data_IF_297189749457
#
_entry.id   IF_297189749457
#
_cell.length_a   1.000
_cell.length_b   1.000
_cell.length_c   1.000
_cell.angle_alpha   90.00
_cell.angle_beta   90.00
_cell.angle_gamma   90.00
#
_symmetry.space_group_name_H-M   'P 1'
#
loop_
_entity.id
_entity.type
_entity.pdbx_description
1 polymer ?
#
# COMPACT_ATOMS: atom_id res chain seq x y z
N UNK A 1 -15.18 2.51 -2.83
CA UNK A 1 -14.46 1.58 -2.79
C UNK A 1 -14.69 0.43 -1.61
N UNK A 2 -14.60 0.57 -0.74
CA UNK A 2 -14.57 -0.05 0.62
C UNK A 2 -16.17 -0.37 0.64
N UNK A 3 -16.99 0.45 1.04
CA UNK A 3 -18.56 0.08 1.29
C UNK A 3 -18.62 -0.98 -0.20
N UNK A 4 -18.49 -0.78 -1.35
CA UNK A 4 -18.51 -1.13 -2.46
C UNK A 4 -17.90 -2.88 -2.71
N UNK A 5 -16.74 -2.72 -2.19
CA UNK A 5 -15.96 -4.37 -2.18
C UNK A 5 -16.93 -4.97 -0.75
N UNK A 6 -16.96 -4.46 0.21
CA UNK A 6 -17.92 -5.06 1.25
C UNK A 6 -19.46 -5.56 0.97
N UNK A 7 -20.13 -4.46 0.65
CA UNK A 7 -21.46 -4.91 -0.29
C UNK A 7 -21.14 -5.76 -0.91
N UNK A 8 -20.45 -6.31 -1.82
CA UNK A 8 -20.36 -7.24 -2.95
C UNK A 8 -19.48 -8.71 -2.25
N UNK A 9 -19.07 -8.29 -1.27
CA UNK A 9 -17.93 -9.88 -0.19
C UNK A 9 -19.79 -10.35 0.27
N UNK A 10 -20.48 -9.22 1.07
CA UNK A 10 -21.76 -9.82 1.81
C UNK A 10 -22.83 -10.51 0.89
N UNK A 11 -22.79 -10.16 -0.36
CA UNK A 11 -24.13 -10.44 -1.02
C UNK A 11 -23.30 -12.05 -1.92
N UNK A 12 -21.86 -11.85 -2.24
CA UNK A 12 -21.64 -13.10 -2.67
C UNK A 12 -21.08 -14.31 -1.63
N UNK A 13 -21.39 -14.09 -0.53
CA UNK A 13 -20.80 -15.04 0.45
C UNK A 13 -21.40 -16.13 0.84
N UNK A 14 -20.98 -17.41 0.63
CA UNK A 14 -22.48 -18.31 0.87
C UNK A 14 -22.77 -18.78 2.22
N UNK A 15 -24.11 -18.76 2.78
CA UNK A 15 -24.00 -19.19 4.11
C UNK A 15 -23.83 -20.30 4.68
N UNK A 16 -23.42 -20.92 4.36
CA UNK A 16 -22.92 -22.22 4.71
C UNK A 16 -21.08 -22.51 5.35
N UNK A 17 -20.78 -22.03 4.44
CA UNK A 17 -19.44 -22.19 3.93
C UNK A 17 -18.48 -21.16 4.02
N UNK A 18 -19.22 -19.99 4.59
CA UNK A 18 -18.79 -18.38 4.54
C UNK A 18 -17.11 -17.95 5.12
N UNK A 19 -16.72 -18.94 6.70
CA UNK A 19 -15.62 -18.88 6.47
C UNK A 19 -14.50 -19.14 5.31
N UNK A 20 -14.43 -20.63 4.84
CA UNK A 20 -13.64 -20.95 4.02
C UNK A 20 -13.43 -19.84 2.82
N UNK A 21 -14.67 -19.34 2.71
CA UNK A 21 -14.92 -18.45 1.13
C UNK A 21 -14.12 -17.68 1.20
N UNK A 22 -13.93 -16.81 2.45
CA UNK A 22 -13.39 -15.51 2.81
C UNK A 22 -11.87 -15.89 2.88
N UNK A 23 -11.04 -17.01 3.44
CA UNK A 23 -10.12 -17.20 3.14
C UNK A 23 -9.21 -17.96 2.34
N UNK A 24 -10.05 -18.94 1.50
CA UNK A 24 -9.29 -19.48 0.57
C UNK A 24 -10.90 -19.64 -0.56
N UNK A 25 -10.57 -18.85 -2.03
CA UNK A 25 -10.99 -19.32 -2.93
C UNK A 25 -10.93 -20.30 -3.64
N UNK A 26 -12.22 -21.19 -3.58
CA UNK A 26 -11.40 -22.88 -3.92
C UNK A 26 -11.24 -22.87 -5.60
N UNK A 27 -10.21 -23.76 -5.80
CA UNK A 27 -9.28 -23.81 -6.79
C UNK A 27 -10.17 -24.20 -7.96
N UNK A 28 -11.38 -24.85 -7.98
CA UNK A 28 -12.64 -25.55 -8.83
C UNK A 28 -12.74 -24.40 -10.09
N UNK A 29 -13.24 -24.94 -11.01
CA UNK A 29 -13.43 -24.22 -11.98
C UNK A 29 -15.00 -24.51 -12.75
N UNK A 30 -15.53 -24.34 -11.05
CA UNK A 30 -17.00 -23.95 -11.25
C UNK A 30 -17.76 -22.89 -11.35
N UNK A 31 -18.62 -22.66 -11.76
CA UNK A 31 -19.34 -20.90 -12.06
C UNK A 31 -19.32 -20.33 -11.06
N UNK A 32 -18.59 -20.54 -9.51
CA UNK A 32 -18.78 -19.96 -8.11
C UNK A 32 -17.45 -19.08 -8.10
N UNK A 33 -16.47 -19.22 -8.90
CA UNK A 33 -15.18 -18.72 -9.02
C UNK A 33 -14.89 -17.81 -10.22
N UNK A 34 -15.57 -17.36 -11.58
CA UNK A 34 -15.32 -16.63 -12.15
C UNK A 34 -14.44 -15.54 -11.93
N UNK A 35 -13.46 -15.10 -12.60
CA UNK A 35 -12.84 -13.60 -12.39
C UNK A 35 -13.98 -12.60 -12.49
N UNK A 36 -15.84 -13.01 -12.40
CA UNK A 36 -16.61 -12.36 -13.03
C UNK A 36 -17.87 -12.19 -12.03
N UNK A 37 -18.42 -10.78 -11.42
CA UNK A 37 -19.07 -10.63 -10.43
C UNK A 37 -18.98 -9.13 -9.31
N UNK A 38 -19.72 -8.90 -8.42
CA UNK A 38 -19.64 -7.66 -7.61
C UNK A 38 -18.17 -7.92 -6.86
N UNK A 39 -17.78 -8.75 -6.28
CA UNK A 39 -16.51 -8.70 -5.67
C UNK A 39 -15.32 -8.33 -6.97
N UNK A 40 -14.89 -9.25 -7.85
CA UNK A 40 -13.86 -9.00 -8.75
C UNK A 40 -14.16 -7.45 -9.48
N UNK A 41 -15.39 -7.01 -9.90
CA UNK A 41 -15.95 -5.52 -10.21
C UNK A 41 -15.00 -4.64 -9.01
N UNK A 42 -15.26 -4.83 -8.07
CA UNK A 42 -14.34 -3.90 -7.24
C UNK A 42 -12.80 -4.13 -6.81
N UNK A 43 -12.51 -5.15 -7.12
CA UNK A 43 -10.90 -5.54 -7.26
C UNK A 43 -10.48 -4.85 -8.17
N UNK A 44 -11.08 -4.65 -9.91
CA UNK A 44 -10.56 -4.43 -11.04
C UNK A 44 -10.70 -2.71 -10.89
N UNK A 45 -11.76 -2.12 -10.02
CA UNK A 45 -11.37 -0.90 -9.94
C UNK A 45 -10.60 -0.12 -9.16
N UNK A 46 -10.44 -1.23 -7.95
CA UNK A 46 -8.89 -1.32 -6.84
C UNK A 46 -7.82 -0.88 -7.75
N UNK A 47 -7.67 -2.00 -8.86
CA UNK A 47 -6.87 -2.32 -9.52
C UNK A 47 -6.75 -1.01 -10.62
N UNK A 48 -7.11 -0.32 -11.21
CA UNK A 48 -7.56 0.99 -11.85
C UNK A 48 -6.65 2.28 -10.70
N UNK A 49 -7.22 1.99 -9.87
CA UNK A 49 -6.62 3.08 -8.94
C UNK A 49 -4.86 2.79 -9.11
N UNK A 50 -4.25 2.18 -8.50
CA UNK A 50 -3.21 1.76 -8.44
C UNK A 50 -2.41 1.85 -9.86
N UNK A 51 -2.97 1.60 -11.07
CA UNK A 51 -2.59 2.25 -12.44
C UNK A 51 -2.55 3.68 -12.41
N UNK A 52 -3.39 4.45 -11.99
CA UNK A 52 -3.09 5.93 -12.16
C UNK A 52 -2.44 6.61 -11.04
N UNK A 53 -2.41 6.02 -9.54
CA UNK A 53 -0.96 5.93 -8.99
C UNK A 53 0.28 5.93 -9.33
N UNK A 54 0.91 4.61 -10.33
CA UNK A 54 1.57 4.62 -11.14
C UNK A 54 1.78 5.49 -12.32
N UNK A 55 1.32 6.04 -12.89
CA UNK A 55 0.74 6.61 -14.17
C UNK A 55 1.17 8.34 -13.40
N UNK A 56 1.22 9.11 -12.11
CA UNK A 56 1.47 9.94 -11.62
C UNK A 56 2.52 10.00 -11.70
N UNK A 57 3.18 8.33 -10.62
CA UNK A 57 4.60 8.38 -10.59
C UNK A 57 5.71 8.42 -11.72
N UNK A 58 5.26 8.05 -12.55
CA UNK A 58 5.62 7.90 -14.19
C UNK A 58 5.87 9.28 -14.51
N UNK A 59 4.99 10.42 -14.22
CA UNK A 59 4.54 11.83 -15.08
C UNK A 59 5.50 12.21 -14.04
N UNK A 60 6.07 11.90 -12.83
CA UNK A 60 7.15 12.63 -11.93
C UNK A 60 7.93 12.10 -12.24
N UNK A 61 8.49 11.11 -12.29
CA UNK A 61 9.94 10.66 -13.37
C UNK A 61 9.93 11.20 -14.31
N UNK A 62 9.54 11.48 -15.51
CA UNK A 62 9.21 11.70 -16.92
C UNK A 62 9.38 13.29 -16.89
N UNK A 63 9.15 13.85 -15.99
CA UNK A 63 8.98 15.89 -16.14
C UNK A 63 10.56 15.98 -15.42
N UNK A 64 11.18 14.94 -15.00
CA UNK A 64 12.39 15.60 -14.47
C UNK A 64 12.45 16.89 -13.55
N UNK A 65 11.72 16.79 -12.69
CA UNK A 65 10.93 17.73 -11.45
C UNK A 65 12.26 17.76 -10.94
N UNK A 66 13.14 18.20 -10.58
CA UNK A 66 13.97 18.36 -9.63
C UNK A 66 14.01 18.47 -7.74
N UNK A 67 12.93 18.92 -7.82
CA UNK A 67 12.22 18.99 -6.83
C UNK A 67 11.39 17.81 -5.51
N UNK A 68 11.10 17.32 -6.60
CA UNK A 68 10.39 15.84 -5.99
C UNK A 68 11.03 14.59 -6.21
N UNK A 69 12.28 14.42 -5.13
CA UNK A 69 12.62 13.01 -5.38
C UNK A 69 11.95 12.04 -4.90
N UNK A 70 11.81 10.89 -5.52
CA UNK A 70 10.97 9.97 -5.45
C UNK A 70 12.04 8.86 -4.40
N UNK A 71 11.33 8.50 -3.20
CA UNK A 71 12.32 7.19 -2.46
C UNK A 71 12.43 6.05 -3.42
N UNK A 72 13.67 5.24 -2.55
CA UNK A 72 13.05 4.05 -3.33
C UNK A 72 12.25 3.41 -2.92
N UNK A 73 11.44 3.30 -1.59
CA UNK A 73 10.38 2.19 -1.69
C UNK A 73 9.27 2.82 -2.07
N UNK A 74 9.14 4.05 -2.68
CA UNK A 74 7.73 4.17 -3.65
C UNK A 74 7.83 4.31 -4.63
N UNK A 75 9.23 3.86 -5.37
CA UNK A 75 9.17 3.78 -6.59
C UNK A 75 9.09 2.16 -6.64
N UNK A 76 9.80 1.05 -5.53
CA UNK A 76 10.01 -0.27 -5.52
C UNK A 76 8.55 -1.08 -5.61
N UNK A 77 7.38 0.04 -4.54
CA UNK A 77 5.57 0.17 -4.15
C UNK A 77 5.11 0.42 -5.46
N UNK A 78 5.08 1.27 -5.96
CA UNK A 78 4.36 1.56 -6.74
C UNK A 78 4.93 1.03 -8.66
N UNK A 79 6.13 0.28 -9.10
CA UNK A 79 5.66 -0.35 -9.84
C UNK A 79 5.40 -2.27 -9.28
N UNK A 80 5.77 -2.52 -8.33
CA UNK A 80 5.39 -3.71 -7.98
C UNK A 80 3.82 -4.09 -7.78
N UNK A 81 3.22 -3.39 -6.96
CA UNK A 81 1.91 -3.02 -6.53
C UNK A 81 1.02 -3.26 -7.86
N UNK A 82 0.86 -2.28 -8.60
CA UNK A 82 -0.04 -2.66 -9.88
C UNK A 82 0.10 -4.08 -10.48
N UNK A 83 1.77 -4.71 -10.76
CA UNK A 83 2.00 -5.65 -11.54
C UNK A 83 1.39 -6.93 -10.49
N UNK A 84 1.68 -7.42 -9.36
CA UNK A 84 0.95 -8.08 -8.31
C UNK A 84 -0.75 -8.22 -8.69
N UNK A 85 -1.07 -7.13 -8.29
CA UNK A 85 -2.31 -6.90 -8.24
C UNK A 85 -3.22 -7.67 -9.58
N UNK A 86 -2.64 -6.98 -10.88
CA UNK A 86 -3.17 -7.70 -12.29
C UNK A 86 -2.91 -9.34 -12.13
N UNK A 87 -1.61 -9.90 -11.78
CA UNK A 87 -1.33 -11.24 -11.63
C UNK A 87 -2.20 -11.99 -10.83
N UNK A 88 -2.63 -10.76 -9.60
CA UNK A 88 -3.66 -11.62 -8.78
C UNK A 88 -5.22 -11.88 -9.38
N UNK A 89 -5.55 -10.77 -9.90
CA UNK A 89 -6.83 -10.80 -10.59
C UNK A 89 -7.19 -11.88 -11.50
N UNK A 90 -5.68 -11.95 -12.46
CA UNK A 90 -5.73 -13.27 -13.43
C UNK A 90 -5.37 -14.60 -12.88
N UNK A 91 -5.07 -14.66 -11.46
CA UNK A 91 -4.75 -15.79 -10.85
C UNK A 91 -6.35 -16.17 -9.97
N UNK A 92 -6.82 -15.59 -10.15
CA UNK A 92 -8.17 -14.93 -8.99
C UNK A 92 -7.14 -15.94 -7.82
N UNK A 93 -6.09 -14.71 -6.84
CA UNK A 93 -5.88 -15.26 -5.34
C UNK A 93 -6.59 -14.83 -4.41
N UNK A 94 -6.53 -16.41 -3.72
CA UNK A 94 -6.79 -16.20 -2.27
C UNK A 94 -6.83 -14.97 -1.59
N UNK A 95 -7.80 -14.53 -0.58
CA UNK A 95 -7.22 -13.16 0.21
C UNK A 95 -7.47 -11.98 -0.86
N UNK A 96 -7.18 -11.67 -2.08
CA UNK A 96 -6.88 -10.87 -2.61
C UNK A 96 -8.13 -9.33 -2.48
N UNK A 97 -9.29 -9.91 -2.00
CA UNK A 97 -10.49 -8.80 -1.46
C UNK A 97 -10.06 -8.49 0.07
N UNK A 98 -9.63 -9.61 0.84
CA UNK A 98 -9.45 -9.02 2.00
C UNK A 98 -8.54 -7.81 1.82
N UNK A 99 -7.40 -8.20 0.77
CA UNK A 99 -5.66 -7.37 1.07
C UNK A 99 -6.45 -5.42 0.47
N UNK A 100 -7.42 -6.00 -0.85
CA UNK A 100 -8.00 -4.61 -1.56
C UNK A 100 -8.65 -3.66 -0.13
N UNK A 101 -9.40 -4.20 0.65
CA UNK A 101 -10.01 -3.41 1.52
C UNK A 101 -9.65 -2.70 2.62
N UNK A 102 -8.35 -3.63 3.09
CA UNK A 102 -7.64 -3.07 4.11
C UNK A 102 -6.92 -2.09 3.84
N UNK A 103 -6.00 -2.37 2.45
CA UNK A 103 -5.31 -1.17 1.31
C UNK A 103 -6.02 -0.11 1.10
N UNK A 104 -7.57 0.03 0.68
CA UNK A 104 -8.11 1.07 0.58
C UNK A 104 -8.63 1.73 1.43
N UNK A 105 -8.66 1.20 2.92
CA UNK A 105 -8.81 1.78 4.13
C UNK A 105 -7.83 2.54 4.63
N UNK A 106 -6.71 1.71 4.78
CA UNK A 106 -5.06 2.89 4.72
C UNK A 106 -5.15 3.90 4.04
N UNK A 107 -5.47 3.54 2.55
CA UNK A 107 -5.46 4.40 1.31
C UNK A 107 -6.06 5.88 1.64
N UNK A 108 -7.35 5.65 2.37
CA UNK A 108 -8.38 7.06 2.63
C UNK A 108 -7.54 7.57 4.34
N UNK A 109 -6.95 6.59 4.95
CA UNK A 109 -6.24 7.79 5.50
C UNK A 109 -5.41 8.55 5.06
N UNK A 110 -4.26 7.88 4.32
CA UNK A 110 -3.14 8.06 3.84
C UNK A 110 -3.49 9.92 3.11
N UNK A 111 -4.41 9.52 1.82
CA UNK A 111 -5.17 10.68 1.00
C UNK A 111 -5.76 11.50 2.23
N UNK A 112 -6.31 11.36 2.82
CA UNK A 112 -6.92 12.81 4.09
C UNK A 112 -5.34 13.31 4.58
N UNK A 113 -5.01 12.49 4.66
CA UNK A 113 -3.13 12.97 5.76
C UNK A 113 -2.60 14.01 4.05
N UNK A 114 -2.74 13.58 3.48
CA UNK A 114 -2.34 14.60 2.14
C UNK A 114 -3.04 15.73 1.59
N UNK A 115 -4.41 15.26 1.52
CA UNK A 115 -5.34 16.51 1.65
C UNK A 115 -5.09 17.32 2.34
N UNK A 116 -4.84 17.43 3.79
CA UNK A 116 -4.62 18.10 4.56
C UNK A 116 -3.72 18.84 4.23
N UNK A 117 -2.44 18.50 4.19
CA UNK A 117 -1.40 18.68 4.01
C UNK A 117 -1.15 19.58 2.65
N UNK A 118 -2.03 19.76 1.80
CA UNK A 118 -2.06 20.49 0.15
C UNK A 118 -3.11 21.79 1.26
N UNK A 119 -3.63 21.42 1.82
CA UNK A 119 -4.11 23.05 2.71
C UNK A 119 -3.68 23.80 3.54
N UNK A 120 -2.27 23.55 3.74
CA UNK A 120 -1.26 23.80 4.63
C UNK A 120 -1.73 23.42 6.13
N UNK A 121 -2.42 22.87 6.15
CA UNK A 121 -2.64 22.09 7.78
C UNK A 121 -1.96 20.92 7.83
N UNK A 122 -0.82 21.01 8.74
CA UNK A 122 0.38 20.15 9.10
C UNK A 122 -0.34 19.47 10.14
N UNK A 123 -0.99 18.42 10.05
CA UNK A 123 -1.50 17.54 10.84
C UNK A 123 -0.25 16.40 11.65
N UNK A 124 -0.25 16.68 12.90
CA UNK A 124 0.59 16.41 13.79
C UNK A 124 0.61 14.71 14.01
N UNK A 125 -0.27 13.97 14.09
CA UNK A 125 -0.48 12.34 13.34
C UNK A 125 -0.12 11.86 12.14
N UNK A 126 1.20 12.52 11.62
CA UNK A 126 2.07 11.99 10.69
C UNK A 126 2.35 10.47 10.98
N UNK A 127 2.97 10.60 12.34
CA UNK A 127 3.36 9.02 12.78
C UNK A 127 2.47 7.76 12.68
N UNK A 128 0.89 8.36 12.66
CA UNK A 128 -0.61 7.48 12.66
C UNK A 128 -0.34 6.95 10.97
N UNK A 129 -0.12 7.59 10.49
CA UNK A 129 -0.35 7.42 8.88
C UNK A 129 0.75 6.08 8.49
N UNK A 130 2.14 6.40 9.23
CA UNK A 130 3.26 5.47 8.89
C UNK A 130 2.45 4.12 10.06
N UNK A 131 2.15 4.11 11.56
CA UNK A 131 1.57 3.24 11.63
C UNK A 131 0.32 2.20 11.56
N UNK A 132 -0.60 2.92 10.47
CA UNK A 132 -1.06 2.18 10.16
C UNK A 132 -0.85 1.77 8.64
N UNK A 133 -0.28 2.02 7.81
CA UNK A 133 0.12 1.47 6.98
C UNK A 133 1.21 -0.46 7.26
N UNK A 134 2.20 0.01 8.63
CA UNK A 134 2.49 -0.97 9.16
C UNK A 134 1.29 -2.55 9.34
N UNK A 135 0.56 -1.90 9.82
CA UNK A 135 -0.26 -2.54 9.94
C UNK A 135 -1.45 -3.67 9.81
N UNK A 136 -1.47 -2.31 8.28
CA UNK A 136 -1.48 -3.14 6.94
C UNK A 136 -1.16 -4.62 6.78
N UNK A 137 0.27 -4.70 6.41
CA UNK A 137 0.95 -5.90 6.26
C UNK A 137 0.91 -6.56 7.64
N UNK A 138 0.89 -6.43 8.76
CA UNK A 138 0.54 -7.44 9.89
C UNK A 138 -0.75 -8.14 9.91
N UNK A 139 -2.07 -7.23 9.38
CA UNK A 139 -3.06 -8.13 9.18
C UNK A 139 -2.99 -8.99 7.91
N UNK A 140 -2.35 -8.53 7.00
CA UNK A 140 -2.13 -9.15 5.76
C UNK A 140 -1.23 -10.86 6.41
N UNK A 141 -0.21 -10.97 6.83
CA UNK A 141 0.88 -11.72 7.92
C UNK A 141 -0.56 -12.67 8.40
N UNK A 142 -1.33 -11.98 9.59
CA UNK A 142 -2.52 -12.76 10.13
C UNK A 142 -3.08 -13.40 9.19
N UNK A 143 -3.85 -12.88 8.30
CA UNK A 143 -4.90 -13.53 7.51
C UNK A 143 -3.97 -15.01 6.60
N UNK A 144 -2.39 -15.01 6.97
CA UNK A 144 -1.94 -16.22 6.02
C UNK A 144 -2.17 -17.64 5.97
N UNK A 145 -1.46 -17.42 7.44
CA UNK A 145 -2.02 -19.22 8.18
C UNK A 145 -3.43 -19.71 7.74
N UNK A 146 -4.42 -19.33 7.77
CA UNK A 146 -5.51 -19.22 7.99
C UNK A 146 -6.04 -19.55 6.88
N UNK A 147 -5.10 -18.95 5.74
CA UNK A 147 -5.67 -19.85 4.09
C UNK A 147 -5.09 -20.95 3.87
N UNK A 148 -3.77 -20.85 4.84
CA UNK A 148 -2.57 -22.08 4.59
C UNK A 148 -3.15 -23.29 5.04
N UNK A 149 -4.32 -23.04 6.08
CA UNK A 149 -4.27 -24.12 6.66
C UNK A 149 -5.87 -24.94 5.77
N UNK A 150 -6.87 -23.61 5.02
CA UNK A 150 -8.12 -24.01 4.55
C UNK A 150 -6.86 -24.80 2.89
N UNK A 151 -5.83 -24.15 2.35
CA UNK A 151 -5.18 -24.98 1.48
C UNK A 151 -4.79 -26.42 1.50
N UNK A 152 -4.09 -26.70 2.70
CA UNK A 152 -3.78 -27.73 2.96
C UNK A 152 -4.89 -29.20 3.33
N UNK A 153 -6.03 -28.30 4.42
CA UNK A 153 -6.84 -29.42 4.53
C UNK A 153 -8.06 -29.59 3.28
N UNK A 154 -8.47 -28.96 2.22
CA UNK A 154 -9.29 -28.91 1.37
C UNK A 154 -8.58 -29.21 -0.14
N UNK A 155 -9.45 -28.94 -1.51
CA UNK A 155 -8.92 -29.20 -1.99
C UNK A 155 -8.19 -28.11 -2.85
N UNK A 156 -7.16 -27.65 -2.08
CA UNK A 156 -6.18 -26.11 -2.71
C UNK A 156 -7.14 -24.92 -2.67
N UNK A 157 -6.09 -23.97 -2.61
CA UNK A 157 -6.96 -22.63 -2.48
C UNK A 157 -6.52 -21.92 -4.57
N UNK A 158 -6.98 -21.55 -4.90
CA UNK A 158 -6.68 -20.56 -6.23
C UNK A 158 -5.70 -19.69 -5.79
N UNK A 159 -4.76 -19.56 -6.70
CA UNK A 159 -3.40 -18.54 -7.11
C UNK A 159 -2.52 -18.67 -5.62
N UNK A 160 -2.13 -20.18 -5.25
CA UNK A 160 -1.37 -20.65 -4.14
C UNK A 160 0.13 -19.89 -4.53
N UNK A 161 0.47 -20.11 -6.13
CA UNK A 161 1.78 -19.98 -6.32
C UNK A 161 1.94 -18.36 -6.66
N UNK A 162 1.14 -17.19 -6.49
CA UNK A 162 1.43 -16.01 -6.95
C UNK A 162 1.12 -15.71 -5.72
N UNK A 163 0.24 -16.34 -4.39
CA UNK A 163 0.10 -15.26 -3.15
C UNK A 163 1.90 -15.74 -2.47
N UNK A 164 2.46 -17.09 -2.45
CA UNK A 164 3.68 -16.75 -1.77
C UNK A 164 4.61 -16.22 -2.19
N UNK A 165 4.80 -15.47 -3.49
CA UNK A 165 5.60 -14.26 -4.32
C UNK A 165 4.97 -13.03 -3.61
N UNK A 166 3.65 -12.78 -3.52
CA UNK A 166 3.04 -11.72 -2.78
C UNK A 166 3.78 -11.50 -1.28
N UNK A 167 3.49 -12.61 -0.36
CA UNK A 167 4.22 -12.80 0.88
C UNK A 167 5.57 -12.37 0.83
N UNK A 168 6.40 -13.15 0.16
CA UNK A 168 7.76 -12.39 0.18
C UNK A 168 7.61 -11.03 -0.19
N UNK A 169 7.42 -10.54 -1.38
CA UNK A 169 6.84 -8.90 -1.48
C UNK A 169 6.20 -8.01 -0.40
N UNK A 170 5.36 -8.73 0.13
CA UNK A 170 4.65 -7.88 1.12
C UNK A 170 5.78 -7.62 2.87
N UNK A 171 6.55 -9.19 2.69
CA UNK A 171 7.45 -8.93 3.77
C UNK A 171 8.56 -8.31 3.53
N UNK A 172 9.49 -7.65 2.20
CA UNK A 172 10.30 -6.98 1.86
C UNK A 172 9.85 -5.41 2.06
N UNK A 173 8.36 -5.70 1.84
CA UNK A 173 7.92 -4.31 1.89
C UNK A 173 7.67 -3.48 3.91
N UNK A 174 7.26 -4.62 4.45
CA UNK A 174 7.17 -4.39 5.72
C UNK A 174 8.67 -4.10 6.67
N UNK A 175 9.90 -4.57 5.76
CA UNK A 175 11.24 -4.13 6.53
C UNK A 175 11.50 -2.66 6.32
N UNK A 176 11.32 -2.50 5.01
CA UNK A 176 11.74 -1.14 4.27
C UNK A 176 10.41 -0.01 5.30
N UNK A 177 9.33 -0.41 5.26
CA UNK A 177 8.59 0.38 6.11
C UNK A 177 9.20 0.89 8.11
N UNK A 178 9.89 -0.46 8.27
CA UNK A 178 9.91 -0.61 9.49
C UNK A 178 11.31 0.32 10.07
N UNK A 179 12.41 0.00 8.70
CA UNK A 179 13.33 0.66 8.58
C UNK A 179 13.45 2.43 8.81
N UNK A 180 12.21 2.55 7.76
CA UNK A 180 11.35 3.81 7.45
C UNK A 180 11.34 4.76 9.16
N UNK A 181 10.55 3.77 9.35
CA UNK A 181 9.51 4.24 10.92
C UNK A 181 10.90 4.33 11.92
N UNK A 182 12.33 3.27 11.94
CA UNK A 182 12.70 3.22 12.95
C UNK A 182 13.82 4.60 12.81
N UNK A 183 14.22 4.97 11.47
CA UNK A 183 15.28 5.96 11.30
C UNK A 183 14.08 7.76 11.45
N UNK A 184 12.81 7.52 11.37
CA UNK A 184 12.11 8.79 11.39
C UNK A 184 11.63 8.90 12.53
N UNK A 185 11.39 8.11 13.59
CA UNK A 185 10.45 7.94 14.82
C UNK A 185 11.36 7.26 15.91
N UNK A 186 12.68 6.34 15.57
CA UNK A 186 13.48 6.13 16.52
C UNK A 186 13.86 7.08 17.58
N UNK A 187 14.05 7.02 18.92
CA UNK A 187 15.31 7.59 19.59
C UNK A 187 16.87 7.38 19.32
N UNK A 188 17.18 8.70 18.78
CA UNK A 188 18.15 8.93 18.55
C UNK A 188 18.92 9.06 19.41
N UNK A 189 19.80 7.25 19.78
CA UNK A 189 20.70 6.95 20.75
C UNK A 189 22.02 8.09 19.45
N UNK A 190 23.05 9.15 20.28
CA UNK A 190 23.89 8.97 19.78
C UNK A 190 24.90 8.92 18.95
N UNK A 191 25.02 8.53 17.59
CA UNK A 191 25.32 7.35 16.59
C UNK A 191 27.05 8.34 16.05
N UNK A 192 27.67 7.98 16.15
CA UNK A 192 29.20 8.25 15.51
C UNK A 192 29.40 9.40 14.36
N UNK A 193 29.35 10.44 14.16
CA UNK A 193 30.12 11.81 13.46
C UNK A 193 29.73 11.07 11.91
N UNK A 194 30.71 9.59 11.60
CA UNK A 194 31.23 8.91 10.34
C UNK A 194 29.90 8.74 9.60
N UNK A 195 29.28 8.05 10.46
CA UNK A 195 27.92 7.36 9.74
C UNK A 195 26.90 8.53 9.14
N UNK A 196 26.66 9.66 9.93
CA UNK A 196 25.98 10.43 9.94
C UNK A 196 25.76 11.52 8.25
N UNK A 197 27.48 11.55 7.83
CA UNK A 197 27.58 12.06 6.08
C UNK A 197 26.91 11.00 5.37
N UNK A 198 26.95 9.51 5.40
CA UNK A 198 26.31 8.75 4.47
C UNK A 198 25.41 8.58 4.31
N UNK A 199 24.44 8.90 5.29
CA UNK A 199 22.69 9.00 5.87
C UNK A 199 22.31 10.14 5.25
N UNK A 200 22.49 11.21 5.40
CA UNK A 200 22.44 12.74 4.94
C UNK A 200 22.12 12.75 3.73
N UNK A 201 22.78 11.98 2.94
CA UNK A 201 22.95 11.67 1.52
C UNK A 201 21.90 10.86 1.36
N UNK A 202 21.33 9.95 1.92
CA UNK A 202 20.06 9.32 1.44
C UNK A 202 19.01 9.75 1.91
N UNK A 203 18.52 10.46 3.06
CA UNK A 203 17.96 11.63 3.84
C UNK A 203 17.53 12.68 2.55
N UNK A 204 18.04 13.22 2.40
CA UNK A 204 17.62 14.08 0.85
C UNK A 204 17.20 13.78 0.18
N UNK A 205 16.80 12.27 -0.25
CA UNK A 205 16.06 11.20 -0.87
C UNK A 205 14.38 10.55 -0.59
N UNK A 206 14.82 10.74 0.98
CA UNK A 206 13.34 9.72 1.52
C UNK A 206 12.43 10.52 2.13
N UNK A 207 12.49 12.04 1.65
CA UNK A 207 11.42 12.68 2.53
C UNK A 207 9.93 12.60 1.51
N UNK A 208 9.67 11.76 1.31
CA UNK A 208 8.00 11.95 0.21
C UNK A 208 7.29 12.65 0.96
N UNK A 209 6.72 12.38 2.69
CA UNK A 209 5.84 13.30 3.17
C UNK A 209 6.44 14.38 4.19
N UNK A 210 7.42 15.12 4.11
CA UNK A 210 8.17 16.00 4.62
C UNK A 210 8.47 16.89 3.45
N UNK A 211 9.09 16.45 2.60
CA UNK A 211 9.06 16.99 1.76
C UNK A 211 8.15 17.73 0.47
N UNK A 212 6.51 16.69 0.59
CA UNK A 212 6.02 17.42 -0.29
C UNK A 212 4.72 19.10 0.86
N UNK A 213 4.68 18.13 2.10
CA UNK A 213 3.96 19.42 2.72
C UNK A 213 5.24 20.92 2.72
N UNK A 214 6.26 20.65 2.90
CA UNK A 214 7.57 21.73 2.70
C UNK A 214 7.90 22.04 1.54
N UNK A 215 7.85 21.36 0.29
CA UNK A 215 7.98 22.29 -1.22
C UNK A 215 6.45 22.47 -1.71
N UNK A 216 5.57 22.28 -0.94
CA UNK A 216 4.63 23.10 -1.15
C UNK A 216 4.54 24.39 -0.49
N UNK A 217 4.99 24.36 0.69
CA UNK A 217 4.75 25.59 1.51
C UNK A 217 6.08 27.00 1.07
N UNK A 218 7.58 26.04 0.62
CA UNK A 218 8.56 27.11 -0.35
C UNK A 218 7.86 27.80 -1.28
N UNK A 219 6.86 26.70 -2.09
CA UNK A 219 6.58 27.54 -3.40
C UNK A 219 5.10 28.88 -3.51
N UNK A 220 4.36 28.43 -2.14
CA UNK A 220 4.05 29.49 -1.91
C UNK A 220 4.12 30.60 -1.07
N UNK A 221 5.43 31.09 -0.71
CA UNK A 221 6.39 32.03 -0.33
C UNK A 221 6.94 32.36 -1.19
N UNK A 222 7.35 31.56 -2.39
CA UNK A 222 7.48 32.30 -3.78
C UNK A 222 6.82 33.65 -4.52
N UNK A 223 5.41 33.44 -3.85
CA UNK A 223 4.57 34.53 -4.57
C UNK A 223 3.84 35.91 -3.78
N UNK A 224 4.66 35.48 -2.53
CA UNK A 224 4.26 36.80 -1.08
C UNK A 224 5.79 37.35 -0.98
N UNK A 225 6.60 37.38 -1.54
CA UNK A 225 8.06 38.67 -1.91
C UNK A 225 8.42 38.64 -0.36
N UNK A 226 8.32 38.19 0.76
CA UNK A 226 8.72 38.24 1.91
C UNK A 226 10.22 36.57 2.05
N UNK A 227 11.55 37.47 1.62
CA UNK A 227 12.62 36.92 2.21
C UNK A 227 13.32 37.40 3.67
N UNK A 228 13.84 36.32 4.20
CA UNK A 228 14.45 36.74 5.58
C UNK A 228 15.04 37.94 5.83
N UNK A 229 14.54 38.01 7.07
CA UNK A 229 16.26 39.05 7.46
C UNK A 229 16.71 38.52 8.37
#
# INVERSE_FOLDING_TARGET
MIVGCSLAVFHQMPRHDWRRWVFCFPADNNSTTLPRGPVFFWIHVCYLSKILEFVDTLLIILSRSRSRRLSFLHVYHHTMVPLLCYLGIYARQSLIHIAVMINASVHVVMYAYYFLCAIEKKPWWKKLVTDCQIIQFILGFICSPIMLYYHFTTAGCSGFGLWCVDIVFNASLLLLFLDFHSNNYGKKIRKDPHSKRERDKEEEGGTTGRAFCSARFENHHQYLGLGPR
#
